data_IF_917643193322
#
_entry.id   IF_917643193322
#
_cell.length_a   1.000
_cell.length_b   1.000
_cell.length_c   1.000
_cell.angle_alpha   90.00
_cell.angle_beta   90.00
_cell.angle_gamma   90.00
#
_symmetry.space_group_name_H-M   'P 1'
#
loop_
_entity.id
_entity.type
_entity.pdbx_description
1 polymer ?
#
# COMPACT_ATOMS: atom_id res chain seq x y z
N UNK A 1 -3.16 -10.53 15.57
CA UNK A 1 -2.77 -10.19 17.37
C UNK A 1 -1.94 -8.68 16.96
N UNK A 2 -2.15 -7.72 17.59
CA UNK A 2 -1.29 -6.63 16.93
C UNK A 2 -0.24 -6.75 18.27
N UNK A 3 1.13 -6.22 17.91
CA UNK A 3 2.22 -6.61 18.94
C UNK A 3 2.26 -4.89 19.22
N UNK A 4 2.29 -4.71 20.69
CA UNK A 4 2.31 -3.19 20.75
C UNK A 4 3.40 -3.64 21.74
N UNK A 5 4.11 -2.35 21.95
CA UNK A 5 5.70 -2.72 22.90
C UNK A 5 5.62 -0.72 23.01
N UNK A 6 5.51 -0.49 24.65
CA UNK A 6 5.38 0.64 24.76
C UNK A 6 7.09 0.62 25.77
N UNK A 7 7.78 1.46 25.12
CA UNK A 7 9.30 2.19 25.64
C UNK A 7 9.23 3.60 26.51
N UNK A 8 8.05 4.18 26.91
CA UNK A 8 7.95 5.68 27.21
C UNK A 8 9.08 5.36 28.55
N UNK A 9 9.56 6.43 28.68
CA UNK A 9 10.48 6.38 29.92
C UNK A 9 11.59 4.89 30.31
N UNK A 10 11.90 4.36 29.23
CA UNK A 10 12.48 3.34 28.73
C UNK A 10 13.90 4.27 28.56
N UNK A 11 15.72 3.58 29.51
CA UNK A 11 16.72 4.01 28.67
C UNK A 11 16.87 3.70 27.14
N UNK A 12 17.57 4.08 26.25
CA UNK A 12 17.71 4.20 24.94
C UNK A 12 18.20 2.74 24.58
N UNK A 13 19.40 2.21 25.12
CA UNK A 13 19.55 0.92 25.00
C UNK A 13 18.70 -0.02 24.89
N UNK A 14 17.72 -0.34 26.50
CA UNK A 14 17.14 -1.10 26.94
C UNK A 14 15.83 -0.98 26.06
N UNK A 15 15.36 0.47 25.75
CA UNK A 15 14.15 0.27 24.19
C UNK A 15 14.98 -0.74 23.12
N UNK A 16 16.09 -0.02 22.27
CA UNK A 16 16.43 -0.90 21.35
C UNK A 16 16.53 -2.20 21.49
N UNK A 17 16.85 -2.75 22.77
CA UNK A 17 16.91 -4.55 22.67
C UNK A 17 15.88 -4.89 22.61
N UNK A 18 14.70 -4.23 23.54
CA UNK A 18 13.32 -5.02 23.45
C UNK A 18 12.81 -5.23 21.88
N UNK A 19 12.97 -3.81 20.97
CA UNK A 19 12.50 -3.82 19.99
C UNK A 19 12.96 -5.37 18.88
N UNK A 20 14.40 -5.20 19.28
CA UNK A 20 15.33 -6.48 18.38
C UNK A 20 14.67 -7.67 18.77
N UNK A 21 14.41 -7.79 20.45
CA UNK A 21 14.04 -8.99 20.68
C UNK A 21 12.72 -8.94 20.02
N UNK A 22 11.94 -8.60 19.92
CA UNK A 22 10.52 -8.51 19.23
C UNK A 22 10.80 -9.05 18.31
N UNK A 23 11.48 -8.57 17.51
CA UNK A 23 11.70 -8.60 15.93
C UNK A 23 12.52 -9.68 15.58
N UNK A 24 13.03 -10.43 16.60
CA UNK A 24 13.77 -11.83 16.65
C UNK A 24 13.06 -13.10 16.66
N UNK A 25 12.06 -12.84 17.42
CA UNK A 25 11.28 -13.66 18.04
C UNK A 25 9.87 -14.18 17.30
N UNK A 26 9.80 -13.60 16.35
CA UNK A 26 8.37 -13.55 16.00
C UNK A 26 8.72 -13.42 14.34
N UNK A 27 7.85 -13.51 13.73
CA UNK A 27 7.27 -13.75 11.89
C UNK A 27 5.67 -12.91 12.60
N UNK A 28 6.30 -11.61 12.58
CA UNK A 28 5.43 -10.49 12.66
C UNK A 28 5.34 -9.76 11.66
N UNK A 29 4.19 -9.63 11.16
CA UNK A 29 3.79 -8.56 9.83
C UNK A 29 3.74 -6.80 10.29
N UNK A 30 3.37 -6.70 11.45
CA UNK A 30 3.29 -5.29 12.36
C UNK A 30 3.83 -5.12 13.97
N UNK A 31 4.02 -4.00 13.88
CA UNK A 31 4.58 -3.72 15.50
C UNK A 31 4.34 -2.52 15.93
N UNK A 32 3.38 -2.11 16.68
CA UNK A 32 3.20 -0.83 17.52
C UNK A 32 4.04 -0.28 18.50
N UNK A 33 5.43 0.39 18.48
CA UNK A 33 5.74 0.88 19.14
C UNK A 33 5.50 2.30 19.46
N UNK A 34 5.17 3.17 21.02
CA UNK A 34 5.16 4.30 21.99
C UNK A 34 6.16 4.51 22.13
N UNK A 35 7.39 5.72 22.02
CA UNK A 35 7.83 6.41 22.65
C UNK A 35 7.67 7.79 23.04
N UNK A 36 8.36 8.07 24.18
CA UNK A 36 7.96 9.69 25.56
C UNK A 36 9.25 10.82 24.24
N UNK A 37 10.12 10.12 23.94
CA UNK A 37 11.16 10.85 24.01
C UNK A 37 12.31 11.05 22.17
N UNK A 38 12.51 12.16 21.93
CA UNK A 38 12.47 12.04 19.99
C UNK A 38 13.97 11.32 19.81
N UNK A 39 15.28 11.21 20.69
CA UNK A 39 16.39 10.44 20.56
C UNK A 39 16.05 9.13 20.18
N UNK A 40 15.08 8.61 20.81
CA UNK A 40 14.85 6.86 21.10
C UNK A 40 14.26 7.03 19.72
N UNK A 41 13.19 7.56 19.41
CA UNK A 41 11.82 7.38 18.35
C UNK A 41 13.06 7.44 17.28
N UNK A 42 13.91 8.37 16.87
CA UNK A 42 15.13 8.40 15.84
C UNK A 42 15.75 6.68 15.63
N UNK A 43 16.30 6.44 16.90
CA UNK A 43 17.18 5.31 17.21
C UNK A 43 16.18 3.82 16.46
N UNK A 44 15.22 4.08 17.06
CA UNK A 44 14.14 2.71 16.63
C UNK A 44 13.92 3.23 15.33
N UNK A 45 13.33 3.86 14.36
CA UNK A 45 13.22 4.11 13.23
C UNK A 45 14.61 3.44 12.21
N UNK A 46 15.64 4.02 12.78
CA UNK A 46 17.12 3.31 12.26
C UNK A 46 17.13 1.77 12.12
N UNK A 47 16.86 1.79 13.24
CA UNK A 47 17.07 -0.20 13.66
C UNK A 47 15.61 -1.01 12.90
N UNK A 48 14.46 -0.33 12.13
CA UNK A 48 13.53 -0.75 12.12
C UNK A 48 13.72 -0.98 10.35
N UNK A 49 14.39 0.51 9.90
CA UNK A 49 14.56 0.62 8.66
C UNK A 49 15.80 -0.62 7.94
N UNK A 50 16.51 -0.50 8.96
CA UNK A 50 17.47 -1.75 8.78
C UNK A 50 17.18 -3.02 8.36
N UNK A 51 15.92 -3.40 9.21
CA UNK A 51 15.39 -4.89 8.96
C UNK A 51 14.50 -4.85 8.01
N UNK A 52 14.21 -3.74 7.57
CA UNK A 52 13.89 -3.68 5.97
C UNK A 52 12.31 -3.34 6.39
N UNK A 53 11.78 -3.05 7.13
CA UNK A 53 10.73 -2.33 8.08
C UNK A 53 10.44 -1.19 7.24
N UNK A 54 9.00 -1.12 6.97
CA UNK A 54 7.81 0.45 6.55
C UNK A 54 7.76 0.51 7.69
N UNK A 55 7.79 2.31 7.81
CA UNK A 55 7.39 2.97 9.19
C UNK A 55 6.87 4.28 9.10
N UNK A 56 5.22 4.21 10.00
CA UNK A 56 4.76 5.40 10.02
C UNK A 56 4.57 6.10 11.36
N UNK A 57 5.04 7.23 11.38
CA UNK A 57 5.15 8.22 13.06
C UNK A 57 3.74 9.11 13.15
N UNK A 58 3.35 8.99 14.32
CA UNK A 58 2.52 9.61 14.82
C UNK A 58 2.11 10.08 15.56
N UNK A 59 2.33 11.71 16.13
CA UNK A 59 2.15 12.31 17.31
C UNK A 59 0.82 11.54 18.51
N UNK A 60 1.43 11.59 19.35
CA UNK A 60 0.57 10.85 20.73
C UNK A 60 0.58 12.05 21.61
N UNK A 61 -0.79 11.52 22.72
CA UNK A 61 -0.54 13.05 23.75
C UNK A 61 0.32 11.98 24.92
N UNK A 62 1.41 11.67 24.74
CA UNK A 62 2.28 11.30 25.79
C UNK A 62 3.27 10.49 24.47
N UNK A 63 3.79 11.32 23.65
CA UNK A 63 4.79 11.44 22.87
C UNK A 63 4.76 11.01 21.27
N UNK A 64 5.45 9.91 20.55
CA UNK A 64 5.21 9.46 19.61
C UNK A 64 4.82 8.21 19.44
N UNK A 65 3.91 7.57 18.33
CA UNK A 65 4.04 6.18 17.78
C UNK A 65 4.25 6.09 16.49
N UNK A 66 5.30 5.17 16.69
CA UNK A 66 5.43 4.51 15.75
C UNK A 66 4.84 3.01 15.28
N UNK A 67 4.37 3.09 13.57
CA UNK A 67 3.50 1.53 13.39
C UNK A 67 4.76 1.46 11.97
N UNK A 68 4.97 0.52 12.80
CA UNK A 68 6.26 -0.87 11.96
C UNK A 68 5.82 -1.90 11.09
N UNK A 69 6.04 -1.71 9.91
CA UNK A 69 5.41 -2.89 9.11
C UNK A 69 6.52 -3.79 8.38
N UNK A 70 6.86 -4.90 9.43
CA UNK A 70 8.09 -6.17 9.69
C UNK A 70 8.20 -7.07 8.22
N UNK A 71 7.19 -6.87 7.48
CA UNK A 71 7.45 -7.43 5.95
C UNK A 71 7.89 -8.33 6.00
N UNK A 72 8.21 -9.60 6.60
CA UNK A 72 8.90 -11.03 6.81
C UNK A 72 9.61 -10.86 5.17
N UNK A 73 10.35 -11.15 5.04
CA UNK A 73 11.35 -11.77 3.70
C UNK A 73 10.86 -12.58 3.15
N UNK A 74 9.50 -13.30 3.74
CA UNK A 74 8.68 -14.45 2.60
C UNK A 74 7.57 -13.41 1.20
N UNK A 75 8.79 -13.81 0.61
CA UNK A 75 7.94 -13.66 -0.68
C UNK A 75 6.41 -13.69 -0.77
N UNK A 76 5.68 -12.97 -0.26
CA UNK A 76 4.23 -12.79 -0.25
C UNK A 76 3.79 -12.81 -1.73
N UNK A 77 2.94 -14.18 -2.19
CA UNK A 77 2.00 -14.35 -3.58
C UNK A 77 1.89 -13.23 -3.69
N UNK A 78 2.73 -12.85 -5.36
CA UNK A 78 1.96 -11.21 -6.22
C UNK A 78 0.41 -11.38 -6.46
N UNK A 79 -0.15 -10.76 -5.54
CA UNK A 79 -1.37 -10.32 -5.65
C UNK A 79 -2.25 -9.38 -6.71
N UNK A 80 -3.45 -9.86 -7.58
CA UNK A 80 -4.17 -8.98 -8.09
C UNK A 80 -4.98 -8.12 -7.57
N UNK A 81 -5.37 -7.04 -8.27
CA UNK A 81 -6.41 -5.83 -7.77
C UNK A 81 -7.08 -5.66 -8.80
N UNK A 82 -8.53 -5.43 -8.60
CA UNK A 82 -9.53 -4.89 -9.38
C UNK A 82 -10.66 -3.88 -8.64
N UNK A 83 -10.43 -2.77 -9.52
CA UNK A 83 -10.53 -1.30 -8.96
C UNK A 83 -12.29 -1.18 -9.90
N UNK A 84 -12.97 -1.16 -9.12
CA UNK A 84 -14.42 -0.70 -9.66
C UNK A 84 -14.62 0.87 -9.59
N UNK A 85 -13.75 1.67 -8.64
CA UNK A 85 -14.38 2.85 -8.26
C UNK A 85 -13.06 3.63 -8.06
N UNK A 86 -13.74 5.39 -8.35
CA UNK A 86 -12.59 6.39 -7.85
C UNK A 86 -12.08 6.26 -6.97
N UNK A 87 -13.10 5.93 -5.88
CA UNK A 87 -12.97 5.80 -4.57
C UNK A 87 -12.76 4.67 -3.68
N UNK A 88 -12.73 5.15 -2.61
CA UNK A 88 -11.88 3.27 -1.77
C UNK A 88 -13.29 3.50 -0.42
N UNK A 89 -13.51 1.93 0.16
CA UNK A 89 -14.39 1.98 0.84
C UNK A 89 -15.79 2.79 0.67
N UNK A 90 -16.33 2.85 1.70
CA UNK A 90 -18.09 3.64 1.77
C UNK A 90 -18.14 4.56 2.39
N UNK A 91 -19.07 5.66 1.96
CA UNK A 91 -18.98 6.97 3.30
C UNK A 91 -19.08 8.19 2.48
N UNK A 92 -18.10 9.48 2.33
CA UNK A 92 -17.64 10.44 2.13
C UNK A 92 -16.69 10.08 0.30
N UNK A 93 -17.14 10.60 -0.38
CA UNK A 93 -16.35 10.34 -2.18
C UNK A 93 -15.28 10.92 -1.74
N UNK A 94 -15.17 12.54 -1.21
CA UNK A 94 -14.03 13.53 -0.96
C UNK A 94 -12.97 12.83 0.04
N UNK A 95 -13.34 12.18 0.86
CA UNK A 95 -12.36 11.47 1.50
C UNK A 95 -12.08 9.56 0.95
N UNK A 96 -13.01 9.14 0.21
CA UNK A 96 -12.51 8.34 -0.54
C UNK A 96 -11.81 8.42 -2.10
N UNK A 97 -12.28 9.14 -2.55
CA UNK A 97 -10.93 9.84 -3.37
C UNK A 97 -9.32 10.25 -2.74
N UNK A 98 -9.41 10.66 -1.84
CA UNK A 98 -8.11 11.17 -0.99
C UNK A 98 -7.65 9.68 -0.65
N UNK A 99 -8.56 8.76 0.06
CA UNK A 99 -7.92 7.42 0.01
C UNK A 99 -7.26 6.37 -0.98
N UNK A 100 -8.36 6.48 -2.15
CA UNK A 100 -7.97 5.83 -3.36
C UNK A 100 -6.24 6.27 -3.95
N UNK A 101 -5.96 7.61 -3.76
CA UNK A 101 -4.90 8.18 -4.37
C UNK A 101 -3.75 7.32 -3.37
N UNK A 102 -4.18 7.90 -2.08
CA UNK A 102 -2.99 7.59 -1.21
C UNK A 102 -2.69 6.07 -1.25
N UNK A 103 -3.55 5.25 -1.52
CA UNK A 103 -3.42 3.77 -2.08
C UNK A 103 -2.46 3.62 -3.16
N UNK A 104 -2.64 3.79 -4.07
CA UNK A 104 -1.56 4.24 -4.93
C UNK A 104 -0.55 4.45 -5.06
N UNK A 105 -0.40 5.64 -4.30
CA UNK A 105 1.21 6.55 -4.15
C UNK A 105 1.94 5.58 -2.83
N UNK A 106 1.33 5.25 -2.21
CA UNK A 106 1.91 3.91 -0.78
C UNK A 106 1.88 2.71 -1.69
N UNK A 107 1.42 1.82 -2.33
CA UNK A 107 1.64 0.71 -3.24
C UNK A 107 2.42 0.79 -4.14
N UNK A 108 3.18 2.37 -4.92
CA UNK A 108 4.35 2.32 -5.78
C UNK A 108 5.45 2.44 -4.69
N UNK A 109 5.36 2.90 -3.72
CA UNK A 109 6.63 3.03 -2.17
C UNK A 109 7.25 1.54 -2.03
N UNK A 110 5.88 0.89 -1.53
CA UNK A 110 6.65 -0.91 -1.68
C UNK A 110 7.43 -1.17 -2.32
N UNK A 111 8.10 -2.71 -1.84
CA UNK A 111 8.94 -3.01 -2.80
C UNK A 111 8.24 -4.22 -3.38
N UNK A 112 6.84 -4.69 -3.19
CA UNK A 112 6.03 -5.75 -3.43
C UNK A 112 5.09 -5.41 -3.78
N UNK A 113 5.18 -5.16 -5.07
CA UNK A 113 4.05 -5.19 -5.59
C UNK A 113 2.88 -5.91 -6.54
N UNK A 114 1.36 -5.44 -6.81
CA UNK A 114 1.00 -6.48 -7.75
C UNK A 114 1.09 -7.17 -8.39
N UNK A 115 0.84 -8.25 -8.92
CA UNK A 115 0.78 -8.28 -10.20
C UNK A 115 0.18 -8.08 -11.24
N UNK A 116 -0.63 -7.55 -11.12
CA UNK A 116 -1.98 -6.89 -11.96
C UNK A 116 -3.05 -6.05 -11.45
N UNK A 117 -3.27 -5.10 -12.04
CA UNK A 117 -4.52 -4.35 -11.93
C UNK A 117 -5.55 -3.87 -12.80
N UNK A 118 -6.62 -4.41 -12.70
CA UNK A 118 -7.84 -4.60 -13.80
C UNK A 118 -8.76 -3.12 -13.49
N UNK A 119 -8.72 -2.52 -14.01
CA UNK A 119 -9.70 -1.60 -13.71
C UNK A 119 -11.09 -1.04 -14.78
N UNK A 120 -12.43 -1.10 -14.15
CA UNK A 120 -13.44 -1.15 -14.72
C UNK A 120 -14.29 0.30 -14.35
N UNK A 121 -15.33 0.21 -14.62
CA UNK A 121 -16.41 1.12 -14.31
C UNK A 121 -15.98 2.54 -14.13
N UNK A 122 -16.36 3.48 -12.77
CA UNK A 122 -15.71 4.77 -12.94
C UNK A 122 -13.68 4.41 -12.76
N UNK A 123 -13.53 3.53 -12.38
CA UNK A 123 -12.03 3.16 -11.83
C UNK A 123 -11.08 3.80 -13.32
N UNK A 124 -11.43 3.10 -14.26
CA UNK A 124 -10.88 3.57 -15.70
C UNK A 124 -10.62 4.99 -15.89
N UNK A 125 -11.08 6.39 -14.68
CA UNK A 125 -10.70 7.40 -14.87
C UNK A 125 -9.05 7.31 -13.96
N UNK A 126 -9.18 6.60 -12.99
CA UNK A 126 -7.74 6.74 -12.71
C UNK A 126 -6.64 6.65 -13.69
N UNK A 127 -6.44 6.11 -14.54
CA UNK A 127 -5.77 5.66 -15.72
C UNK A 127 -5.68 6.71 -16.92
N UNK A 128 -6.56 7.83 -16.23
CA UNK A 128 -6.28 9.10 -17.64
C UNK A 128 -6.07 10.37 -17.07
N UNK A 129 -5.38 11.06 -18.12
CA UNK A 129 -4.61 12.39 -18.25
C UNK A 129 -5.22 13.06 -17.33
N UNK A 130 -4.18 13.91 -16.68
CA UNK A 130 -4.54 14.79 -15.49
C UNK A 130 -4.95 13.77 -14.10
N UNK A 131 -4.72 12.50 -14.24
CA UNK A 131 -5.77 12.04 -13.10
C UNK A 131 -4.61 11.76 -11.72
N UNK A 132 -4.54 12.81 -10.76
CA UNK A 132 -3.27 12.37 -9.27
C UNK A 132 -3.04 10.89 -8.98
N UNK A 133 -3.85 9.80 -9.78
CA UNK A 133 -3.34 8.52 -9.54
C UNK A 133 -2.30 8.22 -10.43
N UNK A 134 -1.94 8.46 -11.76
CA UNK A 134 -1.43 8.28 -13.06
C UNK A 134 0.20 8.39 -12.63
N UNK A 135 0.66 9.11 -11.96
CA UNK A 135 2.05 8.93 -11.43
C UNK A 135 2.45 7.90 -10.40
N UNK A 136 1.55 7.57 -9.92
CA UNK A 136 1.84 5.73 -9.02
C UNK A 136 1.92 4.63 -9.80
N UNK A 137 0.35 5.23 -10.49
CA UNK A 137 0.13 3.34 -11.27
C UNK A 137 1.01 3.62 -12.78
N UNK A 138 1.88 4.81 -13.08
CA UNK A 138 3.25 4.34 -13.66
C UNK A 138 4.30 3.99 -13.30
N UNK A 139 4.36 4.34 -12.15
CA UNK A 139 5.91 3.98 -11.20
C UNK A 139 5.70 2.07 -11.33
N UNK A 140 4.25 2.00 -10.70
CA UNK A 140 4.01 0.51 -10.61
C UNK A 140 4.10 -0.67 -11.95
N UNK A 141 4.01 -0.21 -12.69
CA UNK A 141 3.66 -0.52 -14.28
C UNK A 141 5.25 -0.66 -14.45
N UNK A 142 5.90 0.59 -14.43
CA UNK A 142 7.47 0.55 -14.35
C UNK A 142 8.13 -0.84 -13.42
N UNK A 143 7.69 -0.79 -12.70
CA UNK A 143 7.90 -1.99 -11.67
C UNK A 143 7.42 -3.56 -11.96
N UNK A 144 6.76 -3.59 -12.90
CA UNK A 144 6.44 -5.03 -13.24
C UNK A 144 4.98 -5.18 -13.38
N UNK A 145 4.25 -4.27 -12.47
CA UNK A 145 2.54 -4.40 -12.59
C UNK A 145 1.73 -4.74 -14.01
N UNK A 146 1.69 -5.24 -14.63
CA UNK A 146 0.15 -5.07 -15.56
C UNK A 146 -1.20 -4.57 -15.22
N UNK A 147 -1.02 -3.17 -15.40
CA UNK A 147 -2.16 -2.07 -15.27
C UNK A 147 -3.26 -2.36 -17.09
N UNK A 148 -4.44 -3.14 -16.64
CA UNK A 148 -5.53 -3.12 -17.46
C UNK A 148 -7.15 -2.40 -17.39
N UNK A 149 -7.01 -1.90 -17.99
CA UNK A 149 -7.90 -0.63 -18.53
C UNK A 149 -8.98 -0.82 -19.01
N UNK A 150 -10.25 -1.54 -18.87
CA UNK A 150 -11.64 -1.85 -19.15
C UNK A 150 -11.91 -1.23 -20.63
N UNK A 151 -11.70 -1.48 -21.99
CA UNK A 151 -12.14 -0.75 -23.27
C UNK A 151 -13.61 -0.30 -23.20
N UNK A 152 -14.56 -1.26 -23.12
CA UNK A 152 -15.96 -0.65 -23.08
C UNK A 152 -16.61 0.17 -22.30
N UNK A 153 -15.16 0.56 -20.95
CA UNK A 153 -15.84 1.83 -19.61
C UNK A 153 -15.27 3.42 -20.41
N UNK A 154 -14.03 2.90 -21.00
CA UNK A 154 -12.98 4.21 -21.68
C UNK A 154 -14.08 4.38 -22.50
N UNK A 155 -14.65 3.80 -23.78
CA UNK A 155 -15.32 4.05 -24.58
C UNK A 155 -16.68 4.85 -24.29
N UNK A 156 -17.14 4.08 -23.02
CA UNK A 156 -18.83 4.33 -22.66
C UNK A 156 -18.56 5.76 -22.07
N UNK A 157 -17.36 5.97 -21.86
CA UNK A 157 -17.19 7.28 -21.04
C UNK A 157 -16.74 8.38 -22.51
N UNK A 158 -16.08 8.02 -23.36
CA UNK A 158 -15.75 8.91 -24.76
C UNK A 158 -14.06 9.39 -23.80
N UNK A 159 -13.52 8.36 -23.15
CA UNK A 159 -12.09 9.15 -22.77
C UNK A 159 -10.92 8.32 -23.27
N UNK A 160 -11.36 7.37 -24.33
CA UNK A 160 -10.22 6.26 -24.58
C UNK A 160 -9.35 6.49 -25.24
N UNK A 161 -8.90 7.79 -25.92
CA UNK A 161 -7.81 8.72 -26.22
C UNK A 161 -7.05 9.35 -25.30
N UNK A 162 -7.87 9.65 -24.02
CA UNK A 162 -7.34 10.38 -22.48
C UNK A 162 -6.13 8.93 -21.97
N UNK A 163 -6.24 7.95 -22.44
CA UNK A 163 -5.51 6.61 -21.80
C UNK A 163 -3.79 6.82 -21.96
N UNK A 164 -3.44 7.68 -20.05
CA UNK A 164 -2.21 8.18 -19.74
C UNK A 164 -1.27 6.70 -19.33
N UNK A 165 -2.10 5.40 -18.98
CA UNK A 165 -1.03 4.45 -18.11
C UNK A 165 -2.56 3.21 -18.50
N UNK A 166 -1.83 2.11 -18.54
CA UNK A 166 -1.99 1.10 -19.04
C UNK A 166 -2.43 0.46 -20.01
N UNK A 167 -2.47 -0.63 -20.61
CA UNK A 167 -3.24 -0.66 -21.97
C UNK A 167 -4.67 -1.48 -21.25
N UNK A 168 -5.23 -0.76 -22.54
CA UNK A 168 -6.52 -1.43 -23.01
C UNK A 168 -6.92 -2.83 -23.13
N UNK A 169 -8.17 -3.41 -21.91
CA UNK A 169 -8.11 -4.91 -21.90
C UNK A 169 -9.59 -5.11 -21.74
N UNK A 170 -10.27 -6.65 -21.94
CA UNK A 170 -11.44 -6.98 -21.87
C UNK A 170 -11.90 -7.84 -21.80
N UNK A 171 -12.81 -8.48 -21.35
CA UNK A 171 -13.81 -9.54 -19.67
C UNK A 171 -12.46 -10.54 -19.72
N UNK A 172 -12.06 -11.00 -21.08
CA UNK A 172 -11.13 -11.92 -20.87
C UNK A 172 -9.70 -12.07 -20.27
N UNK A 173 -9.52 -10.74 -20.25
CA UNK A 173 -8.19 -10.26 -19.27
C UNK A 173 -8.80 -10.65 -17.62
N UNK A 174 -9.69 -10.18 -17.30
CA UNK A 174 -10.42 -10.15 -15.76
C UNK A 174 -10.72 -11.44 -15.47
N UNK A 175 -11.63 -12.36 -16.35
CA UNK A 175 -11.62 -13.69 -15.75
C UNK A 175 -10.50 -14.52 -16.09
N UNK A 176 -9.39 -13.90 -16.83
CA UNK A 176 -8.07 -14.78 -17.07
C UNK A 176 -7.31 -14.44 -15.29
N UNK A 177 -8.17 -13.51 -14.78
CA UNK A 177 -7.07 -12.69 -13.58
C UNK A 177 -8.07 -13.85 -12.06
N UNK A 178 -9.60 -13.92 -12.20
CA UNK A 178 -9.88 -14.44 -11.62
C UNK A 178 -9.64 -16.20 -11.27
N UNK A 179 -9.22 -16.86 -12.61
CA UNK A 179 -8.97 -18.60 -12.93
C UNK A 179 -7.79 -18.47 -12.70
N UNK A 180 -6.62 -17.19 -12.71
CA UNK A 180 -5.23 -18.04 -12.68
C UNK A 180 -4.29 -17.62 -11.57
N UNK A 181 -5.09 -16.92 -10.98
CA UNK A 181 -4.53 -15.95 -9.09
C UNK A 181 -5.36 -16.77 -8.21
N UNK A 182 -4.23 -17.16 -7.42
CA UNK A 182 -4.67 -17.80 -5.94
C UNK A 182 -4.85 -16.69 -4.53
N UNK A 183 -4.95 -15.25 -5.14
CA UNK A 183 -5.44 -13.90 -4.49
C UNK A 183 -5.40 -12.87 -4.79
N UNK A 184 -7.36 -12.82 -5.29
CA UNK A 184 -7.98 -11.35 -6.27
C UNK A 184 -8.59 -10.62 -5.02
N UNK A 185 -8.17 -9.16 -4.63
CA UNK A 185 -8.66 -8.52 -3.79
C UNK A 185 -9.38 -7.47 -4.92
N UNK A 186 -10.84 -7.15 -4.50
CA UNK A 186 -11.74 -6.10 -5.07
C UNK A 186 -11.61 -5.00 -4.76
N UNK A 187 -11.48 -3.97 -5.28
CA UNK A 187 -11.49 -2.53 -4.55
C UNK A 187 -12.70 -1.68 -5.03
#
# INVERSE_FOLDING_TARGET
MHNNIDVRGIELDRAVDAVKQVIKAKELSSLEIQSSAQLTTTALLDILHQQGANCEVMDAAEGQTIIANLGNGSVMEQKSYVVGSTTIGSGDDVIGSKLMNAFFNVSADYEQIPASIFLLNSGVKLCIEQADSVPALTLLQQKGCDIIVCGTCLDFFGIKDKLAVGRIGTMHDLIGIYHNKGDVISL
#
